data_IF_489598732200
#
_entry.id   IF_489598732200
#
_cell.length_a   1.000
_cell.length_b   1.000
_cell.length_c   1.000
_cell.angle_alpha   90.00
_cell.angle_beta   90.00
_cell.angle_gamma   90.00
#
_symmetry.space_group_name_H-M   'P 1'
#
loop_
_entity.id
_entity.type
_entity.pdbx_description
1 polymer ?
#
# COMPACT_ATOMS: atom_id res chain seq x y z
N UNK A 1 -0.01 14.79 -20.95
CA UNK A 1 0.80 14.12 -20.14
C UNK A 1 -0.47 13.11 -19.44
N UNK A 2 0.00 12.10 -19.18
CA UNK A 2 -0.70 10.81 -18.66
C UNK A 2 -0.28 10.85 -17.41
N UNK A 3 -0.84 11.21 -16.30
CA UNK A 3 -0.84 10.97 -14.95
C UNK A 3 -0.35 9.34 -14.63
N UNK A 4 0.51 9.01 -13.97
CA UNK A 4 0.40 7.08 -13.94
C UNK A 4 -0.53 7.39 -12.51
N UNK A 5 -1.03 6.34 -12.80
CA UNK A 5 -2.15 5.59 -11.72
C UNK A 5 -1.37 5.59 -10.14
N UNK A 6 -1.55 5.93 -9.27
CA UNK A 6 -1.36 6.10 -7.79
C UNK A 6 -1.17 4.87 -6.68
N UNK A 7 -0.85 4.16 -6.60
CA UNK A 7 -0.54 3.42 -5.51
C UNK A 7 0.17 4.14 -3.73
N UNK A 8 -0.78 4.48 -2.94
CA UNK A 8 -0.38 4.87 -1.66
C UNK A 8 0.33 3.28 -0.71
N UNK A 9 1.26 3.48 -0.30
CA UNK A 9 1.99 2.67 0.87
C UNK A 9 1.89 3.47 1.69
N UNK A 10 1.49 2.84 2.79
CA UNK A 10 0.71 3.81 4.16
C UNK A 10 0.86 2.85 5.24
N UNK A 11 1.41 3.19 6.75
CA UNK A 11 1.31 2.71 7.36
C UNK A 11 0.35 2.52 8.45
N UNK A 12 -0.63 1.56 8.47
CA UNK A 12 -2.03 1.27 9.09
C UNK A 12 -1.99 1.25 10.87
N UNK A 13 -1.23 0.87 10.71
CA UNK A 13 -0.82 0.66 12.41
C UNK A 13 0.51 0.68 13.11
N UNK A 14 0.88 0.74 14.48
CA UNK A 14 1.84 -0.34 14.96
C UNK A 14 2.94 1.07 15.32
N UNK A 15 2.98 1.77 14.92
CA UNK A 15 4.35 3.07 14.87
C UNK A 15 4.45 3.07 16.51
N UNK A 16 4.24 2.76 17.50
CA UNK A 16 4.79 2.57 18.78
C UNK A 16 5.12 0.75 19.10
N UNK A 17 4.47 0.34 18.70
CA UNK A 17 4.50 -1.17 18.95
C UNK A 17 5.43 -2.13 18.27
N UNK A 18 6.26 -3.40 18.49
CA UNK A 18 7.05 -4.47 17.63
C UNK A 18 6.21 -4.83 16.01
N UNK A 19 5.12 -4.14 15.40
CA UNK A 19 4.22 -4.92 14.26
C UNK A 19 3.82 -3.84 13.98
N UNK A 20 4.52 -3.44 12.92
CA UNK A 20 4.19 -2.16 12.31
C UNK A 20 3.21 -2.76 10.73
N UNK A 21 1.68 -2.58 10.63
CA UNK A 21 0.91 -3.51 9.58
C UNK A 21 0.94 -2.32 8.46
N UNK A 22 1.49 -2.40 7.18
CA UNK A 22 1.75 -1.62 5.97
C UNK A 22 0.65 -2.09 5.13
N UNK A 23 0.36 -1.14 4.10
CA UNK A 23 -1.00 -1.37 2.86
C UNK A 23 -0.41 -1.08 1.78
N UNK A 24 -0.28 -1.37 0.28
CA UNK A 24 -0.27 -0.46 -0.40
C UNK A 24 -1.83 -0.71 -1.45
N UNK A 25 -2.52 0.63 -1.03
CA UNK A 25 -3.64 0.41 -1.79
C UNK A 25 -3.58 1.56 -3.15
N UNK A 26 -4.20 0.90 -4.18
CA UNK A 26 -4.38 1.73 -5.37
C UNK A 26 -5.31 3.20 -5.36
N UNK A 27 -5.65 3.72 -6.00
CA UNK A 27 -6.31 5.61 -6.32
C UNK A 27 -7.98 5.01 -6.62
N UNK A 28 -8.11 3.79 -6.44
CA UNK A 28 -9.68 3.11 -6.69
C UNK A 28 -10.10 2.51 -5.41
N UNK A 29 -9.27 2.59 -4.31
CA UNK A 29 -9.39 1.93 -3.24
C UNK A 29 -9.14 0.47 -2.76
N UNK A 30 -8.60 -0.13 -4.08
CA UNK A 30 -8.32 -1.51 -3.93
C UNK A 30 -7.05 -1.56 -2.83
N UNK A 31 -6.97 -2.83 -1.99
CA UNK A 31 -6.02 -3.18 -1.73
C UNK A 31 -4.96 -4.43 -2.59
N UNK A 32 -3.86 -3.85 -2.80
CA UNK A 32 -3.18 -4.39 -3.68
C UNK A 32 -1.83 -5.63 -2.77
N UNK A 33 -1.21 -4.72 -1.80
CA UNK A 33 -0.47 -5.76 -0.71
C UNK A 33 -0.31 -5.13 0.30
N UNK A 34 0.17 -5.83 1.45
CA UNK A 34 0.55 -5.68 2.52
C UNK A 34 1.48 -6.18 3.28
N UNK A 35 1.90 -5.73 4.28
CA UNK A 35 3.21 -6.54 5.09
C UNK A 35 3.49 -6.07 6.57
N UNK A 36 3.96 -7.22 7.41
CA UNK A 36 3.88 -6.89 8.25
C UNK A 36 5.32 -6.86 9.03
N UNK A 37 5.93 -5.53 9.33
CA UNK A 37 7.52 -5.40 9.05
C UNK A 37 7.95 -5.01 11.03
N UNK A 38 8.88 -5.20 11.70
CA UNK A 38 8.86 -5.26 12.46
C UNK A 38 9.87 -3.28 12.77
N UNK A 39 9.99 -2.92 12.14
CA UNK A 39 10.96 -1.25 11.83
C UNK A 39 10.47 -0.60 10.50
N UNK A 40 10.11 0.46 10.52
CA UNK A 40 9.75 1.41 9.23
C UNK A 40 10.88 1.52 7.79
N UNK A 41 12.02 1.33 8.45
CA UNK A 41 12.83 1.05 7.87
C UNK A 41 13.21 -0.23 6.38
N UNK A 42 12.21 -1.49 7.04
CA UNK A 42 12.16 -2.14 6.13
C UNK A 42 11.04 -1.56 4.86
N UNK A 43 10.15 -1.45 5.07
CA UNK A 43 9.25 -0.76 4.29
C UNK A 43 9.62 -0.59 3.07
N UNK A 44 10.75 0.59 2.50
CA UNK A 44 10.88 0.90 1.31
C UNK A 44 11.22 -0.57 0.82
N UNK A 45 12.34 -1.73 0.77
CA UNK A 45 12.59 -2.77 0.29
C UNK A 45 11.31 -3.42 0.17
N UNK A 46 10.27 -3.96 1.46
CA UNK A 46 9.09 -4.73 1.21
C UNK A 46 7.91 -4.55 0.22
N UNK A 47 7.61 -3.16 0.26
CA UNK A 47 6.43 -2.85 -0.36
C UNK A 47 7.45 -1.90 -2.04
N UNK A 48 8.21 -2.35 -2.00
CA UNK A 48 8.91 -2.11 -3.72
C UNK A 48 9.22 -0.75 -3.84
N UNK A 49 9.38 0.57 -2.85
CA UNK A 49 10.25 1.67 -3.30
C UNK A 49 11.06 1.60 -3.37
N UNK A 50 12.08 1.08 -3.12
CA UNK A 50 13.18 1.02 -3.61
C UNK A 50 13.79 -0.42 -4.09
N UNK A 51 13.02 -1.41 -4.15
CA UNK A 51 13.32 -2.65 -4.90
C UNK A 51 12.23 -3.05 -5.80
N UNK A 52 11.82 -4.34 -6.39
CA UNK A 52 10.85 -4.59 -7.21
C UNK A 52 9.93 -5.57 -6.49
N UNK A 53 10.09 -5.38 -5.23
CA UNK A 53 9.15 -6.53 -4.24
C UNK A 53 7.62 -5.74 -4.42
N UNK A 54 6.74 -6.69 -4.41
CA UNK A 54 5.06 -6.47 -4.61
C UNK A 54 5.05 -6.15 -5.80
N UNK A 55 6.29 -5.73 -6.89
CA UNK A 55 5.84 -5.15 -8.13
C UNK A 55 4.54 -6.10 -9.19
N UNK A 56 5.10 -7.32 -9.17
CA UNK A 56 3.70 -8.23 -9.53
C UNK A 56 2.25 -7.86 -9.18
N UNK A 57 2.12 -7.77 -8.17
CA UNK A 57 0.94 -7.28 -7.76
C UNK A 57 0.33 -5.95 -8.15
N UNK A 58 1.14 -4.53 -8.44
CA UNK A 58 1.01 -3.66 -8.74
C UNK A 58 0.87 -3.93 -10.02
N UNK A 59 1.80 -4.48 -11.10
CA UNK A 59 1.59 -4.58 -12.21
C UNK A 59 0.26 -5.52 -12.97
N UNK A 60 -0.64 -6.41 -12.08
CA UNK A 60 -1.32 -7.04 -12.44
C UNK A 60 -2.75 -6.13 -11.98
N UNK A 61 -2.50 -5.17 -11.39
CA UNK A 61 -3.58 -3.87 -11.85
C UNK A 61 -3.25 -2.71 -12.63
N UNK A 62 -2.40 -2.47 -12.68
CA UNK A 62 -1.19 -1.02 -13.84
C UNK A 62 -0.53 -1.76 -14.67
N UNK A 63 -0.67 -2.62 -15.70
CA UNK A 63 0.53 -3.26 -16.43
C UNK A 63 0.92 -2.17 -17.26
N UNK A 64 0.46 -1.26 -17.95
CA UNK A 64 1.21 0.31 -18.30
C UNK A 64 2.01 0.68 -17.21
N UNK A 65 2.33 0.58 -15.97
CA UNK A 65 2.92 1.05 -14.87
C UNK A 65 2.14 2.23 -13.64
N UNK A 66 2.66 2.43 -13.20
CA UNK A 66 2.05 2.89 -11.49
C UNK A 66 3.45 4.10 -10.90
N UNK A 67 2.82 4.71 -10.26
CA UNK A 67 4.05 5.43 -8.94
C UNK A 67 3.36 5.10 -7.57
N UNK A 68 4.29 4.79 -6.95
CA UNK A 68 4.07 4.23 -5.31
C UNK A 68 4.67 5.72 -4.58
N UNK A 69 3.62 6.05 -3.87
CA UNK A 69 3.63 7.19 -3.06
C UNK A 69 3.68 6.63 -1.48
N UNK A 70 4.82 6.59 -0.90
CA UNK A 70 4.80 6.36 0.44
C UNK A 70 4.16 7.35 1.30
N UNK A 71 3.40 6.85 2.45
CA UNK A 71 2.93 8.45 3.07
C UNK A 71 3.09 7.92 4.60
N UNK A 72 3.97 8.65 5.60
CA UNK A 72 4.18 8.59 7.03
C UNK A 72 2.89 8.95 7.62
N UNK A 73 3.09 8.79 8.83
CA UNK A 73 1.31 8.93 9.70
C UNK A 73 0.75 10.36 9.71
N UNK A 74 1.71 11.18 9.69
CA UNK A 74 1.13 12.38 8.92
C UNK A 74 0.59 13.34 7.78
N UNK A 75 1.60 12.39 6.93
CA UNK A 75 0.91 12.64 5.55
C UNK A 75 -0.26 11.96 4.88
N UNK A 76 -0.60 10.71 5.38
CA UNK A 76 -1.53 9.85 5.16
C UNK A 76 -2.76 10.38 6.08
N UNK A 77 -2.69 11.43 7.05
CA UNK A 77 -4.05 12.33 7.84
C UNK A 77 -4.22 13.34 7.03
N UNK A 78 -3.41 13.82 6.25
CA UNK A 78 -3.60 14.97 5.29
C UNK A 78 -3.79 15.11 3.84
N UNK A 79 -3.16 13.46 2.67
CA UNK A 79 -2.86 13.44 1.52
C UNK A 79 -4.27 13.67 0.94
N UNK A 80 -4.70 14.54 0.23
CA UNK A 80 -6.54 14.31 -0.60
C UNK A 80 -6.41 12.94 -1.47
N UNK A 81 -5.90 13.13 -2.05
CA UNK A 81 -5.54 11.33 -2.95
C UNK A 81 -5.71 10.29 -2.47
N UNK A 82 -5.24 10.08 -1.10
CA UNK A 82 -5.22 8.59 -0.32
C UNK A 82 -6.85 8.69 0.77
N UNK A 83 -6.99 9.99 1.25
CA UNK A 83 -8.66 9.89 1.62
C UNK A 83 -9.35 9.56 0.28
N UNK A 84 -9.26 10.27 -0.41
CA UNK A 84 -10.40 9.54 -2.03
C UNK A 84 -9.65 8.27 -1.98
N UNK A 85 -8.89 7.56 -2.12
CA UNK A 85 -8.91 6.19 -2.10
C UNK A 85 -9.69 5.58 -0.86
N UNK A 86 -9.38 6.02 0.41
CA UNK A 86 -10.19 5.38 1.32
C UNK A 86 -11.49 5.34 1.48
N UNK A 87 -12.26 6.50 1.13
CA UNK A 87 -13.80 6.64 0.90
C UNK A 87 -13.92 5.87 -0.30
N UNK A 88 -13.20 5.12 -0.95
CA UNK A 88 -13.56 4.24 -2.64
C UNK A 88 -13.67 2.60 -1.47
N UNK A 89 -11.73 2.64 -0.87
CA UNK A 89 -12.29 0.89 0.04
C UNK A 89 -13.66 0.89 0.61
N UNK A 90 -13.75 2.11 1.65
CA UNK A 90 -15.03 1.78 2.24
C UNK A 90 -16.29 1.30 1.77
N UNK A 91 -16.30 2.49 0.66
CA UNK A 91 -17.66 2.33 -0.57
C UNK A 91 -17.78 0.45 -1.15
N UNK A 92 -16.35 0.06 -1.44
CA UNK A 92 -16.57 -1.16 -1.86
C UNK A 92 -17.27 -2.17 -0.64
N UNK A 93 -16.60 -2.04 0.59
CA UNK A 93 -17.34 -3.40 1.60
C UNK A 93 -15.88 -4.34 1.66
N UNK A 94 -15.49 -5.41 2.73
CA UNK A 94 -14.87 -5.88 3.53
C UNK A 94 -14.46 -7.28 2.90
N UNK A 95 -14.79 -7.60 1.47
CA UNK A 95 -14.14 -8.54 0.66
C UNK A 95 -13.53 -8.28 -0.74
N UNK A 96 -12.93 -6.80 0.17
CA UNK A 96 -11.99 -5.92 -1.24
C UNK A 96 -10.17 -6.57 -0.24
N UNK A 97 -9.84 -7.29 -0.45
CA UNK A 97 -8.50 -7.53 -0.59
C UNK A 97 -7.93 -8.54 -1.71
N UNK A 98 -6.93 -7.94 -2.13
CA UNK A 98 -6.37 -8.96 -3.73
C UNK A 98 -5.29 -10.22 -2.74
N UNK A 99 -5.75 -11.54 -2.44
CA UNK A 99 -5.16 -12.37 -1.80
C UNK A 99 -4.50 -11.86 -0.91
N UNK A 100 -4.04 -12.23 0.71
CA UNK A 100 -3.24 -12.38 1.40
C UNK A 100 -2.06 -13.61 0.72
N UNK A 101 -0.61 -12.70 0.74
CA UNK A 101 0.42 -13.32 0.16
C UNK A 101 0.20 -14.50 1.16
N UNK A 102 0.67 -15.80 0.86
CA UNK A 102 1.23 -17.04 1.94
C UNK A 102 2.05 -16.55 2.85
N UNK A 103 2.18 -15.94 4.34
CA UNK A 103 2.95 -15.90 4.99
C UNK A 103 4.57 -16.76 4.69
N UNK A 104 5.40 -16.50 4.45
CA UNK A 104 6.55 -17.15 4.28
C UNK A 104 7.12 -16.83 5.84
N UNK A 105 7.14 -18.15 6.91
CA UNK A 105 7.66 -17.77 7.71
C UNK A 105 9.08 -18.03 7.64
N UNK A 106 9.97 -17.10 8.22
CA UNK A 106 11.36 -17.57 7.92
C UNK A 106 11.76 -17.71 9.65
#
# INVERSE_FOLDING_TARGET
MTDKPKIYVFVNSGFRTNNLSVYAMAEDGEILAGHVCSHVGFIPGDMGLNSNNKHEFYMGKYPDGFELKYLNELEAMTDPGFREAIKKNVARGPDNVSQPEPQKDH
#
